data_IF_979226745457
#
_entry.id   IF_979226745457
#
_cell.length_a   1.000
_cell.length_b   1.000
_cell.length_c   1.000
_cell.angle_alpha   90.00
_cell.angle_beta   90.00
_cell.angle_gamma   90.00
#
_symmetry.space_group_name_H-M   'P 1'
#
loop_
_entity.id
_entity.type
_entity.pdbx_description
1 polymer ?
#
# COMPACT_ATOMS: atom_id res chain seq x y z
N UNK A 1 -12.78 -24.29 -0.30
CA UNK A 1 -11.32 -23.80 -0.21
C UNK A 1 -12.20 -22.06 -1.12
N UNK A 2 -12.32 -21.46 -0.03
CA UNK A 2 -12.59 -19.59 -0.13
C UNK A 2 -11.24 -19.03 -0.12
N UNK A 3 -10.72 -18.88 -1.10
CA UNK A 3 -9.40 -18.03 -1.67
C UNK A 3 -10.44 -16.78 -1.02
N UNK A 4 -9.80 -16.31 0.24
CA UNK A 4 -9.96 -15.08 0.75
C UNK A 4 -9.49 -14.24 -0.25
N UNK A 5 -10.47 -13.27 -0.07
CA UNK A 5 -9.21 -11.84 -0.66
C UNK A 5 -8.69 -11.66 -0.12
N UNK A 6 -7.23 -11.29 -0.65
CA UNK A 6 -6.64 -10.45 0.30
C UNK A 6 -6.60 -9.17 0.01
N UNK A 7 -7.19 -8.75 1.25
CA UNK A 7 -7.93 -7.32 1.65
C UNK A 7 -6.25 -6.12 2.00
N UNK A 8 -5.87 -5.99 0.53
CA UNK A 8 -4.49 -5.32 0.70
C UNK A 8 -5.36 -3.43 1.85
N UNK A 9 -4.78 -2.91 2.50
CA UNK A 9 -5.22 -2.09 3.05
C UNK A 9 -4.44 -0.82 3.24
N UNK A 10 -3.59 -1.09 3.51
CA UNK A 10 -2.88 0.59 3.37
C UNK A 10 -1.35 0.17 2.66
N UNK A 11 -1.31 1.12 1.60
CA UNK A 11 0.02 1.10 1.24
C UNK A 11 1.30 1.58 1.82
N UNK A 12 2.48 1.29 1.57
CA UNK A 12 3.58 1.51 2.50
C UNK A 12 4.89 1.85 1.94
N UNK A 13 5.12 2.68 1.53
CA UNK A 13 7.01 3.66 1.23
C UNK A 13 7.76 3.88 1.75
N UNK A 14 8.99 3.23 1.56
CA UNK A 14 9.85 3.95 1.85
C UNK A 14 10.98 4.86 1.13
N UNK A 15 10.82 6.39 1.70
CA UNK A 15 10.95 7.70 1.52
C UNK A 15 12.81 7.65 1.23
N UNK A 16 13.39 6.34 1.73
CA UNK A 16 14.79 6.72 0.94
C UNK A 16 14.70 5.85 -0.61
N UNK A 17 14.23 4.83 -0.82
CA UNK A 17 14.19 3.63 -1.69
C UNK A 17 13.28 3.59 -2.85
N UNK A 18 12.38 4.37 -2.13
CA UNK A 18 10.84 4.26 -3.20
C UNK A 18 10.29 2.58 -3.51
N UNK A 19 10.77 2.26 -2.62
CA UNK A 19 10.24 0.69 -1.94
C UNK A 19 9.07 1.05 -1.58
N UNK A 20 7.86 0.16 -2.52
CA UNK A 20 6.46 -0.05 -2.22
C UNK A 20 6.11 -1.67 -1.49
N UNK A 21 5.06 -1.39 -0.84
CA UNK A 21 4.35 -2.60 -0.32
C UNK A 21 2.79 -2.02 -0.01
N UNK A 22 2.14 -3.43 -0.05
CA UNK A 22 0.81 -2.83 0.49
C UNK A 22 0.53 -3.71 1.81
N UNK A 23 -0.04 -3.33 2.93
CA UNK A 23 0.21 -4.02 3.97
C UNK A 23 -1.46 -4.59 3.66
N UNK A 24 -1.71 -6.07 4.74
CA UNK A 24 -2.29 -6.74 4.82
C UNK A 24 -2.92 -6.25 6.14
N UNK A 25 -4.32 -6.55 6.20
CA UNK A 25 -4.88 -6.13 7.59
C UNK A 25 -4.13 -6.95 8.69
N UNK A 26 -4.38 -6.57 9.67
CA UNK A 26 -3.85 -6.41 10.87
C UNK A 26 -2.43 -6.56 11.16
N UNK A 27 -1.46 -6.26 9.93
CA UNK A 27 -0.04 -6.22 9.70
C UNK A 27 0.24 -5.07 9.80
N UNK A 28 1.46 -4.88 11.11
CA UNK A 28 1.82 -3.17 11.51
C UNK A 28 3.21 -3.40 11.62
N UNK A 29 4.16 -3.85 11.17
CA UNK A 29 5.42 -4.35 11.59
C UNK A 29 6.62 -3.92 10.62
N UNK A 30 6.60 -2.68 9.91
CA UNK A 30 7.84 -2.32 9.46
C UNK A 30 8.09 -1.60 9.97
N UNK A 31 9.43 -1.43 10.36
CA UNK A 31 10.64 -0.57 11.07
C UNK A 31 11.50 -0.40 10.38
N UNK A 32 12.08 -0.81 9.38
CA UNK A 32 13.11 -0.98 8.07
C UNK A 32 12.80 -1.50 7.09
N UNK A 33 12.94 -0.77 5.84
CA UNK A 33 12.96 -1.13 4.67
C UNK A 33 13.83 -2.37 4.51
N UNK A 34 13.25 -3.24 3.91
CA UNK A 34 13.58 -4.69 3.48
C UNK A 34 14.66 -4.71 2.63
N UNK A 35 14.38 -3.38 1.43
CA UNK A 35 15.43 -3.31 0.37
C UNK A 35 16.92 -2.56 0.24
N UNK A 36 16.55 -1.33 1.28
CA UNK A 36 17.62 -0.23 1.77
C UNK A 36 18.09 -0.27 3.19
N UNK A 37 17.46 -1.43 4.06
CA UNK A 37 17.64 -1.21 5.49
C UNK A 37 17.17 0.14 6.10
N UNK A 38 16.98 1.55 5.62
CA UNK A 38 16.61 2.60 5.86
C UNK A 38 15.59 2.71 7.25
N UNK A 39 14.97 3.95 7.83
CA UNK A 39 13.92 3.56 8.74
C UNK A 39 12.95 4.46 8.42
N UNK A 40 13.07 5.31 7.26
CA UNK A 40 12.13 6.31 6.37
C UNK A 40 10.70 5.63 6.02
N UNK A 41 10.07 4.65 6.82
CA UNK A 41 8.94 4.27 6.20
C UNK A 41 7.61 4.90 6.55
N UNK A 42 6.84 5.11 5.20
CA UNK A 42 5.80 5.95 5.49
C UNK A 42 4.64 4.91 5.20
N UNK A 43 3.22 5.13 6.17
CA UNK A 43 2.54 4.15 5.86
C UNK A 43 1.11 5.41 5.10
N UNK A 44 0.57 5.07 4.14
CA UNK A 44 -0.41 6.04 3.49
C UNK A 44 -1.78 5.41 4.22
N UNK A 45 -2.27 5.92 4.98
CA UNK A 45 -3.96 5.07 5.30
C UNK A 45 -4.83 5.06 4.48
N UNK A 46 -5.70 3.60 4.30
CA UNK A 46 -6.47 3.55 3.56
C UNK A 46 -7.94 4.02 4.23
N UNK A 47 -8.66 4.75 4.05
CA UNK A 47 -10.40 4.49 4.72
C UNK A 47 -11.12 3.36 4.66
N UNK A 48 -11.91 3.15 5.06
CA UNK A 48 -12.90 1.55 4.92
C UNK A 48 -13.86 1.73 3.64
N UNK A 49 -13.87 3.22 3.63
CA UNK A 49 -14.75 3.24 2.04
C UNK A 49 -14.06 3.81 1.19
N UNK A 50 -12.80 3.75 1.29
CA UNK A 50 -11.41 3.92 0.15
C UNK A 50 -11.13 2.61 -0.29
N UNK A 51 -10.80 2.20 -1.34
CA UNK A 51 -9.78 1.81 -2.25
C UNK A 51 -8.70 2.63 -3.50
N UNK A 52 -7.88 2.10 -3.27
CA UNK A 52 -6.78 2.40 -3.66
C UNK A 52 -6.46 1.56 -5.43
N UNK A 53 -5.81 2.10 -6.50
CA UNK A 53 -4.79 1.14 -7.18
C UNK A 53 -3.55 1.98 -7.88
N UNK A 54 -2.74 0.91 -8.17
CA UNK A 54 -1.36 0.94 -8.23
C UNK A 54 -1.16 1.19 -9.81
N UNK A 55 -0.35 2.10 -10.10
CA UNK A 55 0.24 1.90 -11.72
C UNK A 55 2.08 1.99 -11.21
N UNK A 56 2.30 1.47 -11.99
CA UNK A 56 3.99 1.31 -11.82
C UNK A 56 4.36 1.57 -13.88
N UNK A 57 5.33 2.70 -13.40
CA UNK A 57 6.12 2.60 -14.76
C UNK A 57 7.56 3.14 -14.68
N UNK A 58 7.87 2.38 -15.55
CA UNK A 58 9.89 2.46 -15.38
C UNK A 58 10.34 3.88 -15.57
N UNK A 59 9.45 4.54 -15.88
CA UNK A 59 10.18 6.35 -16.12
C UNK A 59 8.86 7.36 -15.70
N UNK A 60 7.80 7.07 -14.96
CA UNK A 60 7.27 7.91 -14.36
C UNK A 60 7.20 7.49 -12.87
N UNK A 61 7.41 5.90 -12.66
CA UNK A 61 7.62 5.69 -11.03
C UNK A 61 6.32 5.00 -10.75
N UNK A 62 5.97 5.29 -9.56
CA UNK A 62 4.54 4.72 -9.06
C UNK A 62 3.30 5.71 -8.74
N UNK A 63 2.21 5.89 -9.14
CA UNK A 63 1.07 6.68 -9.68
C UNK A 63 -0.07 5.55 -8.63
N UNK A 64 -0.60 6.24 -7.01
CA UNK A 64 -1.49 6.20 -6.45
C UNK A 64 -2.56 6.53 -6.51
N UNK A 65 -3.85 6.08 -6.89
CA UNK A 65 -5.24 6.56 -7.26
C UNK A 65 -6.29 6.31 -6.12
N UNK A 66 -6.91 6.92 -5.47
CA UNK A 66 -7.69 6.89 -4.19
C UNK A 66 -9.49 7.09 -4.98
N UNK A 67 -9.90 6.03 -4.30
CA UNK A 67 -11.44 6.07 -4.97
C UNK A 67 -11.97 5.92 -3.82
N UNK A 68 -13.74 5.99 -3.56
CA UNK A 68 -14.31 6.15 -3.07
C UNK A 68 -15.30 4.70 -3.59
N UNK A 69 -14.92 3.72 -2.39
CA UNK A 69 -15.85 2.12 -2.57
C UNK A 69 -16.95 2.86 -1.99
N UNK A 70 -18.28 3.24 -3.27
CA UNK A 70 -19.64 3.02 -2.84
C UNK A 70 -19.49 1.27 -3.17
N UNK A 71 -19.44 1.01 -1.85
CA UNK A 71 -20.20 -0.47 -1.45
C UNK A 71 -22.29 -0.20 -2.30
N UNK A 72 -21.84 -1.38 -3.10
CA UNK A 72 -23.18 -1.04 -3.92
C UNK A 72 -24.31 -0.86 -2.88
N UNK A 73 -24.92 0.01 -3.46
CA UNK A 73 -26.27 0.09 -2.49
C UNK A 73 -27.39 -0.57 -3.09
#
# INVERSE_FOLDING_TARGET
MHISKQEYRDPVVCNNCQWLASLLEDTYKFSRCPECNGNTIEIIPVDDNEKYSLSIDKRRGIDIEFEIDKGSS
#
